data_IF_112237849385
#
_entry.id   IF_112237849385
#
_cell.length_a   1.000
_cell.length_b   1.000
_cell.length_c   1.000
_cell.angle_alpha   90.00
_cell.angle_beta   90.00
_cell.angle_gamma   90.00
#
_symmetry.space_group_name_H-M   'P 1'
#
loop_
_entity.id
_entity.type
_entity.pdbx_description
1 polymer ?
#
# COMPACT_ATOMS: atom_id res chain seq x y z
N UNK A 1 -43.82 -14.98 -31.65
CA UNK A 1 -44.01 -13.69 -30.95
C UNK A 1 -44.58 -13.82 -29.45
N UNK A 2 -43.57 -15.42 -28.42
CA UNK A 2 -44.25 -15.61 -27.06
C UNK A 2 -44.34 -14.64 -26.15
N UNK A 3 -45.20 -14.39 -25.62
CA UNK A 3 -45.61 -13.07 -24.42
C UNK A 3 -44.48 -13.51 -23.28
N UNK A 4 -43.86 -12.36 -23.26
CA UNK A 4 -42.94 -12.24 -21.79
C UNK A 4 -44.06 -11.86 -20.80
N UNK A 5 -44.65 -12.89 -20.15
CA UNK A 5 -45.04 -12.57 -18.83
C UNK A 5 -44.64 -11.32 -18.32
N UNK A 6 -45.72 -10.65 -17.87
CA UNK A 6 -45.02 -9.14 -17.04
C UNK A 6 -44.47 -9.44 -15.67
N UNK A 7 -44.45 -10.69 -15.41
CA UNK A 7 -44.24 -10.96 -14.14
C UNK A 7 -42.52 -11.16 -13.74
N UNK A 8 -42.43 -10.52 -12.54
CA UNK A 8 -40.80 -9.94 -12.28
C UNK A 8 -40.08 -11.16 -11.58
N UNK A 9 -39.96 -12.65 -12.28
CA UNK A 9 -39.51 -14.07 -11.52
C UNK A 9 -37.73 -13.46 -11.44
N UNK A 10 -37.46 -13.07 -12.45
CA UNK A 10 -35.91 -13.01 -12.48
C UNK A 10 -35.10 -12.18 -12.34
N UNK A 11 -36.04 -11.07 -11.86
CA UNK A 11 -35.72 -9.51 -12.20
C UNK A 11 -34.75 -9.16 -10.98
N UNK A 12 -34.36 -8.34 -10.60
CA UNK A 12 -33.10 -7.56 -10.30
C UNK A 12 -34.53 -7.31 -8.45
N UNK A 13 -34.13 -7.46 -7.54
CA UNK A 13 -34.79 -6.80 -6.18
C UNK A 13 -35.41 -5.55 -6.24
N UNK A 14 -34.03 -4.49 -6.77
CA UNK A 14 -34.56 -2.92 -6.88
C UNK A 14 -34.64 -2.88 -8.61
N UNK A 15 -35.66 -2.29 -8.42
CA UNK A 15 -36.32 -1.07 -9.52
C UNK A 15 -35.09 -0.47 -10.05
N UNK A 16 -35.11 0.08 -11.09
CA UNK A 16 -34.43 1.23 -11.73
C UNK A 16 -34.26 2.38 -11.37
N UNK A 17 -35.79 2.67 -10.61
CA UNK A 17 -36.60 3.60 -10.09
C UNK A 17 -35.47 3.85 -8.29
N UNK A 18 -35.77 2.77 -8.06
CA UNK A 18 -35.38 2.86 -6.61
C UNK A 18 -33.38 3.02 -6.67
N UNK A 19 -32.98 2.33 -7.31
CA UNK A 19 -31.32 2.29 -7.87
C UNK A 19 -31.17 4.10 -8.30
N UNK A 20 -31.68 4.62 -8.62
CA UNK A 20 -31.94 6.09 -9.54
C UNK A 20 -32.26 6.70 -7.99
N UNK A 21 -32.98 6.41 -7.17
CA UNK A 21 -32.93 7.36 -5.98
C UNK A 21 -32.30 7.13 -4.80
N UNK A 22 -31.70 5.99 -4.72
CA UNK A 22 -30.71 5.36 -3.59
C UNK A 22 -29.53 5.88 -4.29
N UNK A 23 -28.86 6.25 -5.37
CA UNK A 23 -27.94 6.61 -6.38
C UNK A 23 -27.85 8.31 -5.91
N UNK A 24 -29.04 9.32 -6.18
CA UNK A 24 -29.61 10.73 -5.48
C UNK A 24 -29.30 10.61 -4.36
N UNK A 25 -29.76 9.77 -3.60
CA UNK A 25 -29.79 10.09 -1.89
C UNK A 25 -28.27 9.75 -0.91
N UNK A 26 -27.32 8.97 -1.82
CA UNK A 26 -26.29 8.32 -1.40
C UNK A 26 -24.89 9.31 -2.08
N UNK A 27 -24.88 10.00 -3.19
CA UNK A 27 -24.20 11.04 -4.07
C UNK A 27 -23.34 9.85 -4.33
N UNK A 28 -23.64 8.64 -4.56
CA UNK A 28 -22.41 7.37 -4.92
C UNK A 28 -22.73 7.21 -6.44
N UNK A 29 -21.98 6.50 -7.14
CA UNK A 29 -22.11 6.33 -9.04
C UNK A 29 -22.18 7.72 -9.83
N UNK A 30 -22.68 7.66 -10.98
CA UNK A 30 -22.22 8.08 -11.67
C UNK A 30 -23.80 8.54 -12.28
N UNK A 31 -24.62 9.85 -11.79
CA UNK A 31 -25.85 10.43 -11.88
C UNK A 31 -25.79 11.65 -13.40
N UNK A 32 -26.59 11.41 -14.34
CA UNK A 32 -26.49 12.62 -15.42
C UNK A 32 -27.89 13.16 -15.14
N UNK A 33 -27.19 14.31 -14.48
CA UNK A 33 -28.33 15.70 -13.84
C UNK A 33 -27.30 16.84 -14.73
N UNK A 34 -28.90 17.59 -14.55
CA UNK A 34 -28.68 19.13 -15.47
C UNK A 34 -28.24 19.56 -13.79
N UNK A 35 -27.25 20.20 -14.68
CA UNK A 35 -26.83 21.34 -13.27
C UNK A 35 -27.52 22.97 -13.55
N UNK A 36 -27.54 23.08 -12.10
CA UNK A 36 -28.06 25.08 -12.61
C UNK A 36 -26.73 25.61 -12.42
N UNK A 37 -27.07 26.89 -12.86
CA UNK A 37 -25.49 27.88 -13.00
C UNK A 37 -25.11 27.95 -11.65
N UNK A 38 -25.23 27.81 -10.56
CA UNK A 38 -24.72 27.97 -9.40
C UNK A 38 -23.69 26.66 -9.64
N UNK A 39 -23.57 25.69 -10.49
CA UNK A 39 -22.42 24.66 -10.13
C UNK A 39 -21.47 25.38 -11.12
N UNK A 40 -21.81 26.47 -11.73
CA UNK A 40 -20.30 27.00 -12.25
C UNK A 40 -19.89 28.46 -11.49
N UNK A 41 -18.79 28.36 -11.41
CA UNK A 41 -17.57 29.46 -11.24
C UNK A 41 -18.05 30.64 -11.61
N UNK A 42 -18.51 31.98 -11.06
CA UNK A 42 -18.69 33.03 -11.37
C UNK A 42 -16.88 33.81 -12.25
N UNK A 43 -16.95 34.80 -13.09
CA UNK A 43 -16.08 34.78 -13.85
C UNK A 43 -14.72 35.93 -13.08
N UNK A 44 -15.36 36.84 -11.70
CA UNK A 44 -15.00 37.58 -11.13
C UNK A 44 -14.23 36.81 -9.58
N UNK A 45 -15.02 35.56 -9.78
CA UNK A 45 -14.55 34.58 -8.63
C UNK A 45 -12.77 34.59 -8.40
N UNK A 46 -12.50 34.21 -7.25
CA UNK A 46 -11.15 33.55 -6.71
C UNK A 46 -11.45 32.02 -7.41
N UNK A 47 -10.51 31.56 -8.02
CA UNK A 47 -10.00 29.90 -8.21
C UNK A 47 -9.64 28.68 -7.31
N UNK A 48 -9.32 29.92 -5.59
CA UNK A 48 -9.01 29.22 -4.89
C UNK A 48 -9.86 29.34 -3.23
N UNK A 49 -10.43 30.87 -2.87
CA UNK A 49 -11.37 30.84 -2.21
C UNK A 49 -13.05 31.05 -2.54
N UNK A 50 -12.77 31.01 -4.06
CA UNK A 50 -15.02 30.97 -4.48
C UNK A 50 -15.70 31.94 -4.20
N UNK A 51 -14.56 33.42 -3.23
CA UNK A 51 -15.06 34.68 -3.54
C UNK A 51 -14.88 35.42 -4.35
N UNK A 52 -15.69 36.62 -4.81
CA UNK A 52 -15.22 37.27 -5.58
C UNK A 52 -13.97 38.35 -5.04
N UNK A 53 -13.06 38.68 -5.99
CA UNK A 53 -11.65 39.26 -5.77
C UNK A 53 -11.75 40.48 -5.41
N UNK A 54 -10.75 41.00 -4.68
CA UNK A 54 -10.75 42.31 -4.36
C UNK A 54 -9.30 42.90 -5.34
N UNK A 55 -8.32 41.98 -5.21
CA UNK A 55 -7.12 42.79 -5.74
C UNK A 55 -7.04 41.57 -7.13
N UNK A 56 -7.82 41.51 -8.06
CA UNK A 56 -7.35 40.18 -8.96
C UNK A 56 -5.76 39.89 -9.23
N UNK A 57 -4.87 39.02 -9.63
CA UNK A 57 -4.04 38.97 -10.10
C UNK A 57 -4.34 37.92 -10.72
N UNK A 58 -3.66 37.78 -12.25
CA UNK A 58 -3.77 36.65 -13.19
C UNK A 58 -2.60 36.11 -14.26
N UNK A 59 -2.55 34.91 -13.87
CA UNK A 59 -1.34 34.20 -14.24
C UNK A 59 -1.42 34.00 -16.26
N UNK A 60 -0.87 33.52 -16.67
CA UNK A 60 -0.33 33.53 -18.27
C UNK A 60 -1.63 32.70 -18.97
N UNK A 61 -1.89 31.50 -18.24
CA UNK A 61 -3.06 30.61 -18.38
C UNK A 61 -4.11 31.55 -18.15
N UNK A 62 -4.37 32.41 -17.80
CA UNK A 62 -5.77 32.51 -17.86
C UNK A 62 -6.48 33.01 -16.60
N UNK A 63 -6.10 32.08 -15.42
CA UNK A 63 -6.88 31.82 -14.18
C UNK A 63 -6.43 33.08 -13.18
N UNK A 64 -7.81 33.36 -12.69
CA UNK A 64 -8.12 34.24 -11.76
C UNK A 64 -7.68 34.46 -10.54
N UNK A 65 -6.68 34.75 -9.51
CA UNK A 65 -6.64 34.99 -8.04
C UNK A 65 -7.10 36.11 -7.45
N UNK A 66 -7.02 35.96 -6.27
CA UNK A 66 -6.71 36.94 -5.36
C UNK A 66 -4.73 37.12 -4.91
N UNK A 67 -4.90 37.92 -4.76
CA UNK A 67 -3.33 38.50 -4.60
C UNK A 67 -2.75 37.43 -3.47
N UNK A 68 -3.56 37.55 -1.90
CA UNK A 68 -3.37 37.18 -0.70
C UNK A 68 -2.94 35.56 -0.74
N UNK A 69 -4.16 35.03 -1.03
CA UNK A 69 -4.71 33.77 -1.42
C UNK A 69 -3.56 33.01 -2.36
N UNK A 70 -3.44 33.63 -3.51
CA UNK A 70 -2.45 32.72 -4.24
C UNK A 70 -0.74 32.81 -3.73
N UNK A 71 -0.19 33.85 -2.44
CA UNK A 71 1.04 33.94 -2.41
C UNK A 71 0.88 32.73 -1.21
N UNK A 72 0.21 32.81 -0.23
CA UNK A 72 -0.12 31.91 0.99
C UNK A 72 -0.05 30.61 0.63
N UNK A 73 -0.84 30.47 -0.49
CA UNK A 73 -1.26 29.37 -1.45
C UNK A 73 0.36 28.32 -1.99
N UNK A 74 1.17 29.19 -2.55
CA UNK A 74 2.44 29.16 -2.94
C UNK A 74 3.78 28.51 -1.86
N UNK A 75 3.79 30.01 -0.69
CA UNK A 75 4.43 29.09 0.77
C UNK A 75 3.83 28.21 1.04
N UNK A 76 2.52 27.52 1.21
CA UNK A 76 2.20 26.74 2.08
C UNK A 76 3.12 25.34 1.05
N UNK A 77 2.33 25.47 -0.28
CA UNK A 77 3.04 24.16 -1.26
C UNK A 77 4.55 23.92 -1.17
N UNK A 78 5.11 25.36 -1.23
CA UNK A 78 6.88 25.14 -0.91
C UNK A 78 6.79 24.29 0.15
N UNK A 79 6.08 24.50 1.36
CA UNK A 79 6.88 24.39 2.60
C UNK A 79 6.69 22.83 2.70
N UNK A 80 5.50 22.48 2.08
CA UNK A 80 4.85 20.86 2.00
C UNK A 80 5.92 20.09 1.32
N UNK A 81 6.00 20.35 0.25
CA UNK A 81 7.11 20.07 -0.69
C UNK A 81 8.32 19.85 0.33
N UNK A 82 8.70 20.74 0.26
CA UNK A 82 10.16 20.66 1.47
C UNK A 82 9.81 19.75 2.37
N UNK A 83 9.19 19.70 2.86
CA UNK A 83 8.73 18.50 4.06
C UNK A 83 8.61 17.00 3.68
N UNK A 84 7.67 16.83 2.41
CA UNK A 84 7.68 15.91 1.85
C UNK A 84 8.90 15.27 1.00
N UNK A 85 9.97 15.69 0.23
CA UNK A 85 11.24 15.32 -0.04
C UNK A 85 11.91 15.23 1.09
N UNK A 86 12.08 15.76 2.22
CA UNK A 86 13.06 15.32 3.18
C UNK A 86 12.73 14.30 4.01
N UNK A 87 11.44 13.88 4.18
CA UNK A 87 10.93 12.42 4.53
C UNK A 87 11.31 11.44 3.77
N UNK A 88 11.31 11.57 2.57
CA UNK A 88 11.58 10.92 0.85
C UNK A 88 12.71 10.66 1.52
N UNK A 89 14.01 11.39 1.08
CA UNK A 89 15.20 11.17 1.68
C UNK A 89 15.68 10.93 2.88
N UNK A 90 15.25 10.98 3.77
CA UNK A 90 15.28 9.72 5.26
C UNK A 90 14.85 8.59 5.09
N UNK A 91 13.94 8.19 4.11
CA UNK A 91 13.19 6.81 3.76
C UNK A 91 14.67 5.89 2.85
N UNK A 92 14.75 6.76 1.93
CA UNK A 92 15.83 6.42 0.63
C UNK A 92 16.95 6.10 1.62
N UNK A 93 17.59 6.90 2.34
CA UNK A 93 18.84 6.88 3.08
C UNK A 93 18.47 5.32 4.00
N UNK A 94 17.30 5.34 4.73
CA UNK A 94 17.67 4.29 5.81
C UNK A 94 17.67 2.55 5.08
N UNK A 95 16.74 2.97 3.48
CA UNK A 95 16.54 1.48 2.85
C UNK A 95 17.74 1.03 2.30
N UNK A 96 18.71 2.40 1.23
CA UNK A 96 20.19 2.16 0.88
C UNK A 96 21.27 1.50 1.95
N UNK A 97 20.71 1.91 3.16
CA UNK A 97 21.38 1.33 4.24
C UNK A 97 20.98 -0.16 4.86
N UNK A 98 19.90 -0.43 4.90
CA UNK A 98 19.64 -1.87 4.97
C UNK A 98 20.03 -3.23 3.79
N UNK A 99 19.88 -1.94 2.54
CA UNK A 99 20.13 -2.74 1.42
C UNK A 99 21.79 -3.43 1.30
N UNK A 100 22.64 -2.41 2.12
CA UNK A 100 24.13 -2.81 2.43
C UNK A 100 24.31 -3.65 3.59
N UNK A 101 24.09 -3.46 4.31
CA UNK A 101 23.81 -4.12 5.75
C UNK A 101 23.58 -5.76 4.87
N UNK A 102 22.47 -5.63 4.31
CA UNK A 102 21.85 -7.31 3.70
C UNK A 102 23.04 -8.13 2.50
N UNK A 103 23.52 -7.09 1.75
CA UNK A 103 24.75 -7.48 1.08
C UNK A 103 26.22 -7.45 1.51
N UNK A 104 26.29 -7.15 2.74
CA UNK A 104 27.18 -7.15 3.80
C UNK A 104 26.98 -8.59 4.37
N UNK A 105 25.92 -8.87 5.25
CA UNK A 105 25.28 -10.24 5.23
C UNK A 105 25.71 -11.36 4.58
N UNK A 106 25.23 -10.71 3.60
CA UNK A 106 25.34 -12.19 2.72
C UNK A 106 26.53 -12.51 2.70
N UNK A 107 27.27 -11.44 1.86
CA UNK A 107 28.71 -11.97 1.56
C UNK A 107 29.68 -12.80 2.94
N UNK A 108 29.23 -12.58 3.89
CA UNK A 108 29.83 -12.87 5.16
C UNK A 108 29.20 -14.62 4.97
N UNK A 109 28.24 -15.21 5.23
CA UNK A 109 27.80 -16.22 5.05
C UNK A 109 27.73 -16.92 3.62
N UNK A 110 28.54 -16.38 2.73
CA UNK A 110 29.02 -16.97 1.44
C UNK A 110 30.00 -17.71 2.09
N UNK A 111 31.02 -16.33 2.93
CA UNK A 111 32.71 -16.55 3.62
C UNK A 111 32.53 -17.97 4.43
N UNK A 112 31.56 -18.01 5.56
CA UNK A 112 31.24 -19.18 6.38
C UNK A 112 30.91 -19.93 5.94
N UNK A 113 30.18 -20.00 4.98
CA UNK A 113 30.03 -21.21 3.99
C UNK A 113 30.65 -22.20 3.16
N UNK A 114 31.65 -21.52 2.46
CA UNK A 114 32.89 -22.21 2.18
C UNK A 114 34.34 -22.39 3.12
N UNK A 115 34.30 -21.75 4.08
CA UNK A 115 34.93 -22.73 5.23
C UNK A 115 34.73 -23.53 5.94
N UNK A 116 33.34 -23.95 6.11
CA UNK A 116 32.45 -24.97 6.48
C UNK A 116 32.68 -26.04 5.57
N UNK A 117 32.71 -25.87 4.11
CA UNK A 117 32.97 -26.56 3.41
C UNK A 117 34.17 -27.29 2.82
N UNK A 118 34.98 -26.33 2.91
CA UNK A 118 37.13 -26.63 3.38
C UNK A 118 37.37 -27.36 4.62
N UNK A 119 36.79 -27.37 6.20
CA UNK A 119 36.71 -28.10 6.84
C UNK A 119 36.07 -29.52 6.77
N UNK A 120 35.03 -29.74 6.17
CA UNK A 120 34.32 -31.00 6.00
C UNK A 120 35.33 -31.88 4.71
N UNK A 121 35.88 -31.48 4.10
CA UNK A 121 36.94 -32.38 3.11
C UNK A 121 38.01 -32.29 4.26
N UNK A 122 38.91 -31.70 4.72
CA UNK A 122 39.78 -31.96 5.52
C UNK A 122 39.54 -32.71 6.90
N UNK A 123 38.65 -32.03 7.26
CA UNK A 123 38.53 -32.93 9.08
C UNK A 123 38.01 -34.05 8.95
N UNK A 124 37.17 -34.76 7.75
CA UNK A 124 36.72 -36.35 7.64
C UNK A 124 38.04 -37.09 6.74
N UNK A 125 38.46 -38.20 7.42
CA UNK A 125 39.36 -39.11 7.05
C UNK A 125 38.02 -40.06 6.48
N UNK A 126 38.08 -39.98 4.98
CA UNK A 126 37.43 -40.56 4.05
C UNK A 126 38.17 -42.32 3.61
N UNK A 127 38.09 -42.89 4.82
CA UNK A 127 38.36 -43.98 4.88
C UNK A 127 37.38 -44.89 3.92
N UNK A 128 37.79 -45.27 2.98
CA UNK A 128 36.58 -46.48 2.04
C UNK A 128 36.23 -47.24 2.32
N UNK A 129 36.96 -47.96 3.33
CA UNK A 129 37.27 -49.60 3.81
C UNK A 129 36.77 -49.88 5.43
N UNK A 130 36.33 -48.60 5.56
CA UNK A 130 35.27 -48.83 7.32
C UNK A 130 34.25 -49.61 6.69
N UNK A 131 33.87 -50.32 7.06
CA UNK A 131 32.28 -51.14 7.09
C UNK A 131 32.13 -50.99 9.03
N UNK A 132 31.19 -49.72 9.14
CA UNK A 132 30.69 -50.14 10.63
C UNK A 132 29.71 -50.61 10.47
N UNK A 133 30.26 -52.11 10.97
CA UNK A 133 29.23 -52.61 12.18
C UNK A 133 29.71 -52.24 13.67
N UNK A 134 28.53 -52.08 14.14
CA UNK A 134 28.02 -51.54 15.46
C UNK A 134 28.28 -50.49 15.78
N UNK A 135 26.63 -50.06 16.18
CA UNK A 135 25.95 -49.74 17.41
C UNK A 135 25.16 -48.92 17.19
N UNK A 136 23.86 -49.25 18.25
CA UNK A 136 22.17 -49.39 17.84
C UNK A 136 21.42 -47.37 18.22
N UNK A 137 20.60 -47.39 17.77
CA UNK A 137 20.21 -46.33 17.83
C UNK A 137 19.38 -46.23 19.65
N UNK A 138 19.81 -45.33 20.18
CA UNK A 138 19.82 -44.50 20.88
C UNK A 138 18.12 -43.79 20.87
N UNK A 139 17.08 -44.78 21.27
CA UNK A 139 16.03 -44.82 22.02
C UNK A 139 15.64 -42.91 22.22
N UNK A 140 14.58 -42.27 21.18
CA UNK A 140 14.43 -41.09 21.33
C UNK A 140 13.35 -41.30 22.53
N UNK A 141 14.09 -40.73 23.69
CA UNK A 141 12.79 -40.20 25.03
C UNK A 141 12.30 -39.06 25.03
N UNK A 142 10.94 -39.31 24.42
CA UNK A 142 9.76 -37.80 24.34
C UNK A 142 9.70 -37.87 25.65
N UNK A 143 10.42 -36.60 26.69
CA UNK A 143 9.74 -36.42 27.78
C UNK A 143 9.76 -35.15 27.32
N UNK A 144 8.08 -34.78 26.97
CA UNK A 144 7.49 -33.42 27.10
C UNK A 144 6.93 -33.39 28.81
N UNK A 145 8.03 -32.27 29.54
CA UNK A 145 7.01 -31.73 30.46
C UNK A 145 6.96 -30.62 30.20
N UNK A 146 5.60 -29.64 30.29
CA UNK A 146 4.86 -28.55 30.42
C UNK A 146 4.08 -27.99 29.32
N UNK A 147 3.14 -29.08 29.12
CA UNK A 147 2.17 -27.91 28.31
C UNK A 147 1.85 -26.52 28.79
N UNK A 148 1.92 -25.82 27.90
CA UNK A 148 0.91 -24.37 27.92
C UNK A 148 0.92 -24.59 26.72
N UNK A 149 -0.81 -24.58 26.35
CA UNK A 149 -1.44 -24.24 25.70
C UNK A 149 -1.32 -22.74 25.14
N UNK A 150 -0.71 -21.92 24.00
CA UNK A 150 -0.79 -20.90 23.90
C UNK A 150 -2.08 -20.67 22.56
N UNK A 151 -3.32 -19.50 23.04
CA UNK A 151 -4.40 -19.50 22.02
C UNK A 151 -3.94 -18.51 21.16
N UNK A 152 -3.14 -18.07 20.53
CA UNK A 152 -2.93 -17.38 19.84
C UNK A 152 -2.53 -17.49 18.15
N UNK A 153 -3.33 -18.45 17.39
CA UNK A 153 -3.62 -18.85 16.08
C UNK A 153 -5.16 -18.46 15.53
N UNK A 154 -5.37 -17.04 16.01
CA UNK A 154 -6.43 -16.58 15.16
C UNK A 154 -5.74 -15.63 14.14
N UNK A 155 -5.72 -15.75 13.25
CA UNK A 155 -5.66 -14.81 11.98
C UNK A 155 -4.80 -15.03 10.93
N UNK A 156 -4.64 -15.58 9.77
CA UNK A 156 -3.58 -15.58 8.77
C UNK A 156 -4.55 -15.74 7.74
N UNK A 157 -5.30 -14.95 6.55
CA UNK A 157 -5.91 -15.53 5.57
C UNK A 157 -5.76 -16.55 4.91
#
# INVERSE_FOLDING_TARGET
MKRHAKNRIAGAVYTYHEKRKDAAASGYGTQNIRLSQDAVKDFDCCCLSLQPCHDPVVTPDGYLYEREAILEYILHQKKEIARQMKAYEKQRGARREEQKQLQRAAAQDQVRGFLEKEAAIVGRPLNPFIHNTDAMPHHVQCCDPLGLWSPWSVWRN
#
